data_IF_814359567466
#
_entry.id   IF_814359567466
#
_cell.length_a   1.000
_cell.length_b   1.000
_cell.length_c   1.000
_cell.angle_alpha   90.00
_cell.angle_beta   90.00
_cell.angle_gamma   90.00
#
_symmetry.space_group_name_H-M   'P 1'
#
loop_
_entity.id
_entity.type
_entity.pdbx_description
1 polymer ?
#
# COMPACT_ATOMS: atom_id res chain seq x y z
N UNK A 1 -3.25 1.49 16.45
CA UNK A 1 -3.52 2.97 15.59
C UNK A 1 -4.15 2.96 14.77
N UNK A 2 -4.98 3.77 14.30
CA UNK A 2 -5.04 3.83 12.40
C UNK A 2 -4.11 5.25 11.84
N UNK A 3 -3.81 4.86 10.66
CA UNK A 3 -3.87 5.81 9.54
C UNK A 3 -4.47 6.01 8.16
N UNK A 4 -4.80 7.36 8.16
CA UNK A 4 -5.86 7.70 6.83
C UNK A 4 -4.86 8.50 6.14
N UNK A 5 -4.53 8.54 4.84
CA UNK A 5 -3.66 8.88 3.53
C UNK A 5 -4.75 8.95 1.98
N UNK A 6 -3.67 9.82 1.46
CA UNK A 6 -4.25 10.01 0.24
C UNK A 6 -3.63 9.61 -1.18
N UNK A 7 -3.92 8.97 -1.82
CA UNK A 7 -2.62 8.86 -3.23
C UNK A 7 -3.80 9.52 -4.42
N UNK A 8 -2.66 10.13 -4.86
CA UNK A 8 -3.19 10.52 -6.52
C UNK A 8 -3.53 11.77 -6.51
N UNK A 9 -4.20 12.73 -7.59
CA UNK A 9 -4.54 13.96 -7.67
C UNK A 9 -5.93 14.18 -7.18
N UNK A 10 -6.26 15.32 -7.21
CA UNK A 10 -7.81 15.98 -6.66
C UNK A 10 -9.09 15.21 -8.08
N UNK A 11 -8.95 14.82 -8.73
CA UNK A 11 -10.04 13.97 -9.48
C UNK A 11 -9.67 12.74 -10.17
N UNK A 12 -8.86 11.96 -9.27
CA UNK A 12 -8.12 10.84 -9.74
C UNK A 12 -7.31 10.64 -7.96
N UNK A 13 -7.97 10.13 -7.36
CA UNK A 13 -7.47 9.88 -5.79
C UNK A 13 -7.81 8.44 -5.26
N UNK A 14 -7.25 7.59 -4.80
CA UNK A 14 -7.26 6.70 -3.76
C UNK A 14 -6.77 7.08 -2.10
N UNK A 15 -8.67 7.08 -1.62
CA UNK A 15 -8.09 7.13 -0.08
C UNK A 15 -7.42 5.82 0.50
N UNK A 16 -6.63 5.64 1.31
CA UNK A 16 -6.18 4.33 2.08
C UNK A 16 -6.26 4.61 3.50
N UNK A 17 -7.00 3.67 4.12
CA UNK A 17 -7.41 3.30 5.73
C UNK A 17 -6.57 2.21 6.15
N UNK A 18 -5.68 2.64 7.34
CA UNK A 18 -4.72 1.69 7.67
C UNK A 18 -4.91 1.22 9.06
N UNK A 19 -4.60 0.37 9.82
CA UNK A 19 -5.05 0.14 11.26
C UNK A 19 -4.02 -0.77 11.68
N UNK A 20 -3.48 -0.89 12.40
CA UNK A 20 -1.99 -1.23 13.25
C UNK A 20 -2.63 -2.02 14.46
N UNK A 21 -2.85 -3.30 14.80
CA UNK A 21 -2.49 -4.31 15.71
C UNK A 21 -1.92 -4.56 16.34
N UNK A 22 -0.73 -4.55 17.58
CA UNK A 22 0.42 -5.18 17.64
C UNK A 22 1.40 -4.85 16.11
N UNK A 23 1.67 -5.86 15.92
CA UNK A 23 2.70 -6.46 14.59
C UNK A 23 1.72 -6.58 13.57
N UNK A 24 0.61 -6.59 13.32
CA UNK A 24 -0.15 -6.85 12.44
C UNK A 24 -0.77 -5.64 12.03
N UNK A 25 -0.67 -4.75 10.19
CA UNK A 25 -1.24 -3.87 9.88
C UNK A 25 -1.79 -4.14 8.73
N UNK A 26 -3.11 -4.16 8.42
CA UNK A 26 -4.01 -4.23 7.62
C UNK A 26 -4.58 -3.12 6.98
N UNK A 27 -5.15 -2.92 5.83
CA UNK A 27 -5.34 -1.56 5.13
C UNK A 27 -6.00 -1.93 3.79
N UNK A 28 -7.10 -0.66 3.82
CA UNK A 28 -7.95 -0.51 2.42
C UNK A 28 -7.79 0.30 1.85
N UNK A 29 -6.41 0.64 0.58
CA UNK A 29 -6.68 1.91 -0.71
C UNK A 29 -8.15 1.29 -1.10
N UNK A 30 -8.84 2.38 -1.59
CA UNK A 30 -9.60 2.31 -2.43
C UNK A 30 -10.10 3.98 -2.59
N UNK A 31 -11.51 3.49 -4.23
CA UNK A 31 -11.65 4.82 -4.56
C UNK A 31 -11.96 5.03 -6.01
N UNK A 32 -12.25 5.69 -6.84
CA UNK A 32 -12.75 5.33 -8.19
C UNK A 32 -12.35 3.30 -8.97
N UNK A 33 -11.67 2.99 -8.53
CA UNK A 33 -11.14 1.79 -9.33
C UNK A 33 -11.18 0.79 -7.80
N UNK A 34 -11.39 -0.29 -8.86
CA UNK A 34 -11.53 -2.00 -7.08
C UNK A 34 -10.77 -1.23 -6.01
N UNK A 35 -11.37 -1.43 -4.85
CA UNK A 35 -10.34 -1.22 -3.73
C UNK A 35 -9.55 -2.60 -3.71
N UNK A 36 -8.18 -2.25 -3.20
CA UNK A 36 -7.28 -3.28 -2.34
C UNK A 36 -7.28 -3.52 -1.28
N UNK A 37 -6.97 -4.49 -0.74
CA UNK A 37 -6.45 -4.74 0.33
C UNK A 37 -4.97 -5.60 0.66
N UNK A 38 -4.83 -4.50 1.61
CA UNK A 38 -3.34 -4.53 1.93
C UNK A 38 -3.10 -5.26 3.23
N UNK A 39 -1.91 -6.03 3.52
CA UNK A 39 -1.83 -6.72 4.71
C UNK A 39 0.00 -6.60 4.35
N UNK A 40 0.27 -6.30 5.89
CA UNK A 40 1.82 -6.40 6.45
C UNK A 40 1.93 -6.68 7.70
N UNK A 41 2.96 -7.88 8.09
CA UNK A 41 3.34 -7.35 9.16
C UNK A 41 5.10 -7.23 9.85
N UNK A 42 5.09 -6.62 11.24
CA UNK A 42 5.77 -6.39 11.52
C UNK A 42 7.27 -7.24 12.24
N UNK A 43 8.36 -7.89 11.72
CA UNK A 43 9.10 -8.31 11.95
C UNK A 43 10.35 -8.05 11.89
N UNK A 44 10.44 -8.04 13.91
CA UNK A 44 12.16 -7.21 13.89
C UNK A 44 11.79 -5.53 13.40
N UNK A 45 12.91 -5.14 12.29
CA UNK A 45 12.86 -3.92 11.83
C UNK A 45 12.63 -3.77 10.32
N UNK A 46 11.68 -5.02 10.55
CA UNK A 46 11.49 -5.69 8.54
C UNK A 46 9.64 -5.67 8.66
N UNK A 47 8.95 -4.97 7.70
CA UNK A 47 8.27 -4.88 7.37
C UNK A 47 7.74 -5.70 6.03
N UNK A 48 6.99 -7.03 6.06
CA UNK A 48 6.54 -8.21 5.48
C UNK A 48 5.43 -8.26 4.99
N UNK A 49 5.20 -7.94 3.76
CA UNK A 49 3.85 -7.58 3.26
C UNK A 49 3.17 -7.71 1.72
N UNK A 50 1.61 -7.61 1.94
CA UNK A 50 1.01 -8.52 0.45
C UNK A 50 -0.09 -6.96 -0.38
N UNK A 51 0.09 -6.64 -1.74
CA UNK A 51 -0.97 -6.08 -1.91
C UNK A 51 -1.84 -6.95 -2.51
N UNK A 52 -2.73 -7.06 -2.26
CA UNK A 52 -4.04 -7.75 -2.93
C UNK A 52 -5.03 -6.81 -3.80
N UNK A 53 -4.21 -7.05 -5.16
CA UNK A 53 -5.02 -6.88 -6.37
C UNK A 53 -5.68 -8.01 -6.87
N UNK A 54 -7.10 -8.00 -7.73
CA UNK A 54 -7.45 -8.69 -8.71
C UNK A 54 -6.79 -9.71 -9.73
N UNK A 55 -6.18 -9.03 -9.81
CA UNK A 55 -5.15 -9.96 -11.15
C UNK A 55 -3.54 -10.03 -10.34
N UNK A 56 -3.23 -9.02 -9.59
CA UNK A 56 -1.76 -9.83 -8.92
C UNK A 56 -2.11 -9.19 -7.43
N UNK A 57 -1.20 -9.95 -6.66
CA UNK A 57 -1.03 -10.15 -5.19
C UNK A 57 0.51 -9.62 -5.04
N UNK A 58 1.74 -9.06 -5.68
CA UNK A 58 3.20 -8.35 -5.17
C UNK A 58 3.30 -8.33 -3.55
N UNK A 59 3.87 -9.40 -3.50
CA UNK A 59 4.73 -9.40 -1.90
C UNK A 59 5.74 -8.77 -2.04
N UNK A 60 5.87 -7.36 -0.68
CA UNK A 60 7.32 -6.92 -0.33
C UNK A 60 7.54 -7.20 0.71
N UNK A 61 8.74 -6.76 1.09
CA UNK A 61 9.66 -6.52 2.19
C UNK A 61 10.59 -5.53 2.35
N UNK A 62 10.39 -4.71 3.46
CA UNK A 62 11.04 -3.45 3.55
C UNK A 62 11.71 -3.57 4.77
N UNK A 63 13.11 -2.99 4.76
CA UNK A 63 13.57 -2.91 5.94
C UNK A 63 13.13 -1.19 6.17
N UNK A 64 12.52 -0.91 7.71
CA UNK A 64 12.35 -0.11 8.44
C UNK A 64 13.23 0.84 8.77
N UNK A 65 14.31 0.11 9.48
CA UNK A 65 15.38 0.80 10.24
C UNK A 65 14.96 1.99 11.17
N UNK A 66 14.79 3.33 11.43
CA UNK A 66 14.59 3.55 12.58
C UNK A 66 12.53 4.35 12.07
N UNK A 67 12.57 3.96 11.42
CA UNK A 67 10.98 4.10 10.19
C UNK A 67 9.59 3.83 11.23
N UNK A 68 8.98 4.81 11.57
CA UNK A 68 7.53 4.12 12.09
C UNK A 68 6.69 3.17 11.05
N UNK A 69 6.37 2.00 11.09
CA UNK A 69 6.15 1.07 10.92
C UNK A 69 4.75 1.77 9.66
N UNK A 70 3.70 2.27 10.16
CA UNK A 70 2.80 2.93 9.43
C UNK A 70 3.25 3.76 8.24
N UNK A 71 4.09 4.45 8.57
CA UNK A 71 4.90 5.35 7.56
C UNK A 71 5.74 4.52 6.57
N UNK A 72 6.65 3.48 6.85
CA UNK A 72 7.08 2.26 5.74
C UNK A 72 5.99 1.83 5.31
N UNK A 73 4.77 1.35 5.52
CA UNK A 73 3.36 0.71 5.00
C UNK A 73 2.99 1.68 4.10
N UNK A 74 2.83 3.01 4.86
CA UNK A 74 2.31 4.12 3.52
C UNK A 74 3.17 4.19 2.42
N UNK A 75 4.50 4.46 2.62
CA UNK A 75 5.34 4.69 1.54
C UNK A 75 5.45 3.16 0.35
N UNK A 76 5.37 2.18 0.84
CA UNK A 76 5.35 1.09 0.43
C UNK A 76 3.56 1.05 -0.39
N UNK A 77 2.57 1.79 -0.03
CA UNK A 77 1.79 1.09 -0.77
C UNK A 77 1.75 2.49 -2.01
N UNK A 78 1.78 3.79 -1.55
CA UNK A 78 2.65 4.58 -2.88
C UNK A 78 3.48 4.20 -4.03
N UNK A 79 4.69 3.32 -3.39
CA UNK A 79 5.43 2.51 -4.55
C UNK A 79 4.39 1.55 -5.15
N UNK A 80 3.70 0.48 -4.26
CA UNK A 80 3.07 -0.37 -5.20
C UNK A 80 1.75 0.30 -6.30
N UNK A 81 1.75 1.98 -5.40
CA UNK A 81 0.70 2.22 -6.68
C UNK A 81 1.00 2.70 -7.80
N UNK A 82 2.15 3.39 -7.76
CA UNK A 82 2.91 4.32 -8.31
C UNK A 82 3.38 3.08 -9.66
N UNK A 83 4.42 1.64 -9.42
CA UNK A 83 4.57 0.92 -10.39
C UNK A 83 3.62 0.33 -10.82
N UNK A 84 2.26 -0.13 -10.63
CA UNK A 84 0.89 -0.14 -11.29
C UNK A 84 0.40 0.93 -11.92
N UNK A 85 0.69 2.07 -11.98
CA UNK A 85 -0.10 3.30 -13.15
C UNK A 85 0.88 2.71 -13.94
N UNK A 86 2.49 2.41 -13.92
CA UNK A 86 3.31 3.11 -14.99
C UNK A 86 3.28 1.65 -15.60
N UNK A 87 2.94 0.45 -15.04
CA UNK A 87 3.11 -1.42 -15.87
C UNK A 87 1.53 -1.05 -16.36
N UNK A 88 0.24 -0.16 -16.25
CA UNK A 88 -0.73 -0.45 -16.65
C UNK A 88 -0.97 0.59 -17.68
N UNK A 89 -0.12 1.53 -18.26
CA UNK A 89 0.07 2.44 -19.16
C UNK A 89 -0.66 1.41 -20.76
N UNK A 90 -1.52 1.36 -21.48
CA UNK A 90 -1.93 0.71 -22.75
C UNK A 90 -0.95 1.74 -23.09
N UNK A 91 0.72 0.73 -23.78
CA UNK A 91 0.90 1.58 -25.41
C UNK A 91 -0.13 1.73 -26.01
N UNK A 92 -0.55 3.28 -26.50
CA UNK A 92 -1.82 3.54 -27.25
C UNK A 92 -0.79 3.30 -28.30
N UNK A 93 -0.80 2.10 -28.83
CA UNK A 93 -0.62 1.93 -30.71
C UNK A 93 -1.40 2.86 -31.46
#
# INVERSE_FOLDING_TARGET
MVCTFRIGGALIGESVIARQSGHLITGHAGGRFQGVQLQAEIRGSQLVGRYHRHWASPCFTVDLEDMPPLLGFAAMTLACYHLTQVYHTPEIS
#
